data_IF_244319739368
#
_entry.id   IF_244319739368
#
_cell.length_a   1.000
_cell.length_b   1.000
_cell.length_c   1.000
_cell.angle_alpha   90.00
_cell.angle_beta   90.00
_cell.angle_gamma   90.00
#
_symmetry.space_group_name_H-M   'P 1'
#
loop_
_entity.id
_entity.type
_entity.pdbx_description
1 polymer ?
#
# COMPACT_ATOMS: atom_id res chain seq x y z
N UNK A 1 -1.25 3.59 29.40
CA UNK A 1 -0.23 3.20 28.56
C UNK A 1 -0.16 1.58 28.69
N UNK A 2 -0.80 1.00 27.86
CA UNK A 2 -0.84 -0.64 27.99
C UNK A 2 0.41 -1.05 26.66
N UNK A 3 1.03 -1.97 27.31
CA UNK A 3 1.85 -2.89 26.81
C UNK A 3 1.62 -3.34 25.33
N UNK A 4 2.59 -3.39 24.62
CA UNK A 4 2.74 -3.49 22.97
C UNK A 4 2.27 -5.32 23.22
N UNK A 5 1.83 -5.70 22.22
CA UNK A 5 1.81 -7.10 22.30
C UNK A 5 3.36 -7.54 22.02
N UNK A 6 3.81 -8.91 22.10
CA UNK A 6 5.26 -9.35 21.77
C UNK A 6 5.45 -9.56 20.49
N UNK A 7 4.56 -9.56 19.30
CA UNK A 7 4.41 -8.60 18.29
C UNK A 7 2.70 -7.95 17.72
N UNK A 8 3.44 -7.09 16.82
CA UNK A 8 1.87 -6.98 16.18
C UNK A 8 1.51 -7.40 15.25
N UNK A 9 0.31 -7.52 15.42
CA UNK A 9 -0.80 -8.38 14.73
C UNK A 9 -0.95 -7.10 12.80
N UNK A 10 -0.03 -7.90 11.83
CA UNK A 10 0.41 -7.52 10.44
C UNK A 10 -1.16 -7.87 9.34
N UNK A 11 -1.63 -6.52 8.87
CA UNK A 11 -2.55 -6.90 8.02
C UNK A 11 -1.86 -6.15 6.49
N UNK A 12 -2.13 -7.12 5.72
CA UNK A 12 -1.72 -6.42 4.00
C UNK A 12 -2.96 -6.05 3.43
N UNK A 13 -3.32 -5.55 2.73
CA UNK A 13 -4.15 -4.35 1.70
C UNK A 13 -3.65 -4.41 0.37
N UNK A 14 -4.20 -5.05 -0.61
CA UNK A 14 -3.53 -5.65 -1.89
C UNK A 14 -5.17 -4.57 -2.69
N UNK A 15 -4.70 -4.78 -4.35
CA UNK A 15 -5.29 -4.75 -4.72
C UNK A 15 -5.04 -3.25 -5.86
N UNK A 16 -5.50 -3.39 -7.16
CA UNK A 16 -5.55 -2.82 -8.39
C UNK A 16 -5.08 -1.13 -8.16
N UNK A 17 -4.33 -0.90 -8.94
CA UNK A 17 -4.00 1.05 -8.45
C UNK A 17 -5.34 1.37 -8.53
N UNK A 18 -5.48 2.59 -8.02
CA UNK A 18 -6.97 3.28 -7.64
C UNK A 18 -8.14 2.14 -6.92
N UNK A 19 -8.02 1.04 -7.05
CA UNK A 19 -8.81 0.43 -5.88
C UNK A 19 -9.47 0.63 -4.52
N UNK A 20 -8.90 1.84 -4.22
CA UNK A 20 -9.07 2.38 -2.83
C UNK A 20 -8.09 2.15 -1.79
N UNK A 21 -7.15 1.45 -1.55
CA UNK A 21 -6.21 0.42 -1.27
C UNK A 21 -6.30 1.70 0.37
N UNK A 22 -5.25 3.03 -0.16
CA UNK A 22 -5.18 4.39 0.52
C UNK A 22 -5.86 4.71 1.55
N UNK A 23 -7.18 4.66 0.81
CA UNK A 23 -8.13 5.07 1.87
C UNK A 23 -8.90 4.07 2.91
N UNK A 24 -9.07 2.89 2.65
CA UNK A 24 -9.32 1.72 3.33
C UNK A 24 -8.41 1.82 4.34
N UNK A 25 -7.08 1.54 4.34
CA UNK A 25 -6.06 1.64 5.01
C UNK A 25 -5.63 3.15 6.10
N UNK A 26 -5.85 3.98 5.85
CA UNK A 26 -6.37 4.98 6.47
C UNK A 26 -7.17 5.35 7.16
N UNK A 27 -8.61 4.94 7.02
CA UNK A 27 -9.40 4.52 7.91
C UNK A 27 -9.45 3.66 8.97
N UNK A 28 -9.27 2.35 8.33
CA UNK A 28 -8.33 1.48 10.02
C UNK A 28 -7.49 2.01 10.35
N UNK A 29 -6.68 2.74 10.36
CA UNK A 29 -5.69 3.58 11.46
C UNK A 29 -6.76 4.32 11.88
N UNK A 30 -7.45 5.59 11.59
CA UNK A 30 -7.82 6.49 11.94
C UNK A 30 -9.18 5.86 13.38
N UNK A 31 -10.02 5.02 12.79
CA UNK A 31 -10.75 4.19 13.79
C UNK A 31 -10.75 3.63 14.45
N UNK A 32 -9.12 2.83 14.65
CA UNK A 32 -8.48 2.40 15.90
C UNK A 32 -7.97 3.14 16.71
N UNK A 33 -7.83 4.56 16.26
CA UNK A 33 -6.97 5.33 16.70
C UNK A 33 -4.93 5.73 16.58
N UNK A 34 -4.44 6.32 15.61
CA UNK A 34 -3.32 6.34 14.98
C UNK A 34 -2.39 5.77 15.73
N UNK A 35 -2.39 6.45 17.39
CA UNK A 35 -1.17 5.18 18.56
C UNK A 35 -1.19 3.62 18.41
N UNK A 36 -1.93 3.46 17.96
CA UNK A 36 -2.88 1.45 18.12
C UNK A 36 -2.16 1.12 16.35
N UNK A 37 -2.05 2.03 15.34
CA UNK A 37 -1.80 1.32 14.28
C UNK A 37 -0.75 2.08 13.30
N UNK A 38 0.41 1.53 13.04
CA UNK A 38 1.39 1.71 11.88
C UNK A 38 1.06 1.44 10.58
N UNK A 39 0.73 2.81 9.54
CA UNK A 39 0.49 2.04 8.47
C UNK A 39 1.68 2.59 7.54
N UNK A 40 1.99 1.64 6.81
CA UNK A 40 3.01 1.61 5.73
C UNK A 40 2.86 1.82 4.33
N UNK A 41 2.64 2.40 3.89
CA UNK A 41 2.54 2.53 1.97
C UNK A 41 3.85 1.81 1.49
N UNK A 42 3.12 0.94 0.01
CA UNK A 42 4.23 0.02 0.03
C UNK A 42 4.74 0.87 -1.61
N UNK A 43 4.39 2.20 -1.73
CA UNK A 43 4.69 2.96 -2.74
C UNK A 43 6.19 3.74 -1.88
N UNK A 44 6.20 4.07 -0.67
CA UNK A 44 7.69 4.57 0.09
C UNK A 44 9.06 3.95 -0.26
N UNK A 45 8.86 2.67 -0.86
CA UNK A 45 9.84 1.64 -0.98
C UNK A 45 10.45 1.70 -2.48
N UNK A 46 9.36 2.49 -3.23
CA UNK A 46 10.32 2.29 -4.72
C UNK A 46 11.74 2.52 -4.75
N UNK A 47 12.75 1.52 -5.54
CA UNK A 47 13.89 1.98 -5.62
C UNK A 47 14.39 3.17 -5.71
N UNK A 48 15.28 3.90 -4.97
CA UNK A 48 15.75 4.95 -5.82
C UNK A 48 16.60 5.06 -6.86
N UNK A 49 15.87 6.22 -7.83
CA UNK A 49 16.25 6.14 -9.39
C UNK A 49 17.58 7.74 -9.42
N UNK A 50 17.57 8.31 -7.76
CA UNK A 50 18.00 9.91 -8.09
C UNK A 50 19.30 9.54 -8.85
N UNK A 51 20.08 8.84 -9.21
CA UNK A 51 21.16 8.54 -9.89
C UNK A 51 20.92 8.66 -11.54
N UNK A 52 19.11 8.45 -12.13
CA UNK A 52 19.18 8.57 -13.39
C UNK A 52 18.63 9.81 -13.54
N UNK A 53 18.76 10.10 -14.89
CA UNK A 53 17.85 11.21 -15.38
C UNK A 53 16.71 11.12 -15.58
N UNK A 54 16.20 12.37 -15.49
CA UNK A 54 14.33 12.49 -15.31
C UNK A 54 13.89 11.55 -16.12
N UNK A 55 14.37 11.70 -17.31
CA UNK A 55 13.21 11.01 -18.39
C UNK A 55 13.47 9.46 -18.39
N UNK A 56 14.79 9.09 -17.87
CA UNK A 56 14.07 7.52 -17.66
C UNK A 56 13.72 7.19 -16.39
N UNK A 57 13.03 7.73 -15.45
CA UNK A 57 12.33 7.70 -14.15
C UNK A 57 11.02 8.28 -14.80
N UNK A 58 10.83 8.72 -15.90
CA UNK A 58 9.58 9.09 -16.14
C UNK A 58 9.56 7.61 -17.13
N UNK A 59 10.46 6.97 -17.35
CA UNK A 59 9.96 5.79 -18.60
C UNK A 59 10.09 4.48 -17.36
N UNK A 60 10.35 4.29 -16.49
CA UNK A 60 10.44 3.27 -14.92
C UNK A 60 9.39 3.15 -15.75
N UNK A 61 8.87 0.93 -15.18
CA UNK A 61 7.80 0.67 -14.61
C UNK A 61 7.90 0.52 -13.02
N UNK A 62 7.16 1.05 -12.89
CA UNK A 62 6.74 1.39 -11.39
C UNK A 62 5.79 0.33 -11.04
N UNK A 63 4.94 -0.53 -11.76
CA UNK A 63 3.83 -1.40 -11.58
C UNK A 63 5.03 -2.89 -11.08
N UNK A 64 6.12 -2.98 -11.92
CA UNK A 64 6.57 -3.77 -12.04
C UNK A 64 7.24 -4.86 -10.56
N UNK A 65 7.07 -5.44 -9.95
CA UNK A 65 8.06 -6.19 -8.92
C UNK A 65 9.60 -5.70 -8.50
N UNK A 66 10.37 -5.85 -9.55
CA UNK A 66 11.47 -5.16 -9.39
C UNK A 66 11.71 -3.86 -9.03
N UNK A 67 10.28 -2.84 -9.13
CA UNK A 67 10.69 -1.37 -8.75
C UNK A 67 10.40 -1.15 -7.02
N UNK A 68 10.38 -2.37 -6.29
CA UNK A 68 9.97 -1.98 -4.62
C UNK A 68 11.61 -2.36 -3.98
N UNK A 69 11.99 -1.64 -3.70
CA UNK A 69 13.12 -2.07 -2.65
C UNK A 69 12.45 -3.34 -1.11
N UNK A 70 12.23 -4.27 -1.53
CA UNK A 70 11.44 -5.28 -0.98
C UNK A 70 12.82 -5.49 0.60
N UNK A 71 14.08 -5.63 0.51
CA UNK A 71 14.68 -5.35 1.66
C UNK A 71 14.60 -4.77 2.41
N UNK A 72 14.46 -3.31 2.73
CA UNK A 72 14.64 -2.52 3.09
C UNK A 72 12.93 -2.50 4.01
N UNK A 73 11.83 -2.86 3.02
CA UNK A 73 10.68 -2.82 3.49
C UNK A 73 10.45 -3.88 4.44
N UNK A 74 11.06 -5.17 4.64
CA UNK A 74 11.47 -6.59 5.45
C UNK A 74 12.37 -6.24 6.43
N UNK A 75 13.19 -5.22 6.35
CA UNK A 75 14.04 -4.74 7.39
C UNK A 75 13.21 -4.10 8.64
N UNK A 76 12.42 -3.18 7.88
CA UNK A 76 11.74 -2.05 8.90
C UNK A 76 10.54 -2.78 9.38
N UNK A 77 9.49 -4.00 8.75
CA UNK A 77 8.96 -4.27 9.47
C UNK A 77 9.48 -5.45 10.62
N UNK A 78 10.54 -5.88 10.24
CA UNK A 78 11.17 -6.69 11.32
C UNK A 78 11.16 -5.79 12.67
N UNK A 79 11.87 -4.51 12.12
CA UNK A 79 12.33 -3.90 13.34
C UNK A 79 10.96 -3.02 14.08
N UNK A 80 10.20 -2.53 13.60
CA UNK A 80 8.59 -2.64 13.88
C UNK A 80 7.54 -3.35 14.71
N UNK A 81 8.74 -4.83 14.16
CA UNK A 81 7.55 -5.91 15.39
C UNK A 81 8.90 -6.34 16.54
N UNK A 82 10.03 -5.73 16.40
CA UNK A 82 10.98 -5.67 17.45
C UNK A 82 10.67 -4.93 18.35
N UNK A 83 10.37 -3.39 18.18
CA UNK A 83 9.33 -2.58 19.35
C UNK A 83 10.05 -1.24 18.94
N UNK A 84 11.13 -1.25 17.65
CA UNK A 84 11.80 -0.12 17.14
C UNK A 84 11.28 0.85 16.43
N UNK A 85 11.26 2.05 16.09
CA UNK A 85 10.88 2.98 15.27
C UNK A 85 11.64 3.05 14.17
N UNK A 86 10.79 3.11 13.19
CA UNK A 86 11.59 2.95 11.49
C UNK A 86 11.53 4.15 10.59
N UNK A 87 12.46 4.91 10.24
CA UNK A 87 12.34 6.05 9.10
C UNK A 87 12.13 5.61 7.57
N UNK A 88 10.41 5.43 7.55
CA UNK A 88 9.92 4.96 6.14
C UNK A 88 10.05 5.98 5.21
N UNK A 89 10.82 6.10 4.21
CA UNK A 89 11.20 6.82 2.88
C UNK A 89 9.88 8.03 2.32
N UNK A 90 9.98 9.37 2.48
CA UNK A 90 9.29 10.12 1.51
C UNK A 90 9.37 9.75 0.16
N UNK A 91 8.05 9.13 -0.86
CA UNK A 91 8.24 9.34 -2.32
C UNK A 91 7.62 10.54 -2.66
N UNK A 92 8.10 11.28 -3.67
CA UNK A 92 7.87 12.45 -4.42
C UNK A 92 7.09 11.96 -6.05
N UNK A 93 5.85 11.82 -6.21
CA UNK A 93 5.38 11.57 -7.29
C UNK A 93 5.59 12.13 -8.87
N UNK A 94 6.16 13.92 -8.34
CA UNK A 94 6.15 14.63 -9.51
C UNK A 94 7.61 14.25 -9.97
N UNK A 95 9.01 13.83 -8.84
CA UNK A 95 10.21 13.87 -9.33
C UNK A 95 10.06 12.22 -9.68
N UNK A 96 9.26 11.92 -9.42
CA UNK A 96 9.48 9.77 -9.67
C UNK A 96 10.46 9.50 -9.02
N UNK A 97 10.59 9.53 -7.90
CA UNK A 97 11.66 9.69 -6.71
C UNK A 97 11.57 9.36 -5.19
N UNK A 98 12.58 8.91 -4.67
CA UNK A 98 12.23 9.61 -2.95
C UNK A 98 13.14 10.79 -2.70
N UNK A 99 12.30 11.08 -2.16
CA UNK A 99 12.67 12.95 -1.76
C UNK A 99 13.89 13.05 -1.22
N UNK A 100 14.28 12.28 0.24
CA UNK A 100 15.53 12.11 0.30
C UNK A 100 14.74 12.58 2.21
N UNK A 101 13.28 12.66 2.20
CA UNK A 101 12.65 13.06 3.66
C UNK A 101 12.58 11.82 3.46
N UNK A 102 12.03 11.22 5.15
CA UNK A 102 11.57 10.34 5.77
C UNK A 102 10.74 10.71 6.91
N UNK A 103 9.68 9.66 7.06
CA UNK A 103 8.33 9.59 7.91
C UNK A 103 8.92 8.70 9.32
N UNK A 104 9.19 9.25 10.29
CA UNK A 104 9.59 7.89 11.38
C UNK A 104 8.14 7.41 11.49
N UNK A 105 7.85 6.15 11.58
CA UNK A 105 7.06 5.06 12.09
C UNK A 105 7.40 4.65 13.00
N UNK A 106 6.13 4.43 14.74
CA UNK A 106 6.24 4.27 15.76
C UNK A 106 5.97 2.64 15.60
N UNK A 107 6.50 2.08 16.43
CA UNK A 107 6.20 0.54 17.22
C UNK A 107 4.40 0.39 17.31
N UNK A 108 3.53 -0.40 16.77
CA UNK A 108 2.12 0.10 17.19
C UNK A 108 1.74 -1.66 17.50
N UNK A 109 0.55 -1.96 17.81
CA UNK A 109 -0.24 -3.33 17.84
C UNK A 109 -0.50 -3.98 16.95
N UNK A 110 -0.88 -2.89 15.82
CA UNK A 110 -1.55 -3.35 14.62
C UNK A 110 -0.38 -2.62 13.59
N UNK A 111 0.34 -3.28 12.53
CA UNK A 111 0.95 -2.81 11.59
C UNK A 111 0.24 -3.19 10.00
N UNK A 112 -0.49 -2.05 9.27
CA UNK A 112 -1.24 -1.85 7.84
C UNK A 112 0.19 -1.76 6.62
N UNK A 113 0.13 -2.92 6.09
CA UNK A 113 1.27 -2.36 4.66
C UNK A 113 0.29 -2.84 3.55
N UNK A 114 0.07 -1.52 3.19
CA UNK A 114 -1.15 -1.59 1.94
C UNK A 114 -0.14 -1.17 0.19
N UNK A 115 -0.74 -1.68 -0.65
CA UNK A 115 0.14 -1.60 -2.00
C UNK A 115 -0.10 -2.60 -2.53
N UNK A 116 0.02 -2.41 -4.27
CA UNK A 116 -0.49 -3.13 -4.82
C UNK A 116 0.34 -4.64 -5.03
N UNK A 117 1.43 -4.77 -4.82
CA UNK A 117 2.26 -5.97 -4.81
C UNK A 117 2.39 -6.35 -3.67
N UNK A 118 2.05 -6.24 -2.16
CA UNK A 118 1.93 -6.48 -0.99
C UNK A 118 1.95 -7.98 -1.01
N UNK A 119 0.60 -8.27 -1.63
CA UNK A 119 0.26 -10.39 -1.65
C UNK A 119 1.09 -11.32 -2.77
N UNK A 120 2.03 -10.08 -3.93
CA UNK A 120 2.87 -10.66 -4.76
C UNK A 120 4.06 -11.09 -3.81
N UNK A 121 4.56 -10.42 -3.23
CA UNK A 121 6.16 -10.89 -2.53
C UNK A 121 5.51 -11.75 -1.44
N UNK A 122 6.61 -13.28 -1.21
CA UNK A 122 6.36 -14.12 -0.54
C UNK A 122 6.87 -13.62 0.50
N UNK A 123 8.12 -13.02 1.15
CA UNK A 123 8.64 -13.04 2.21
C UNK A 123 7.84 -11.70 2.82
N UNK A 124 7.00 -11.14 2.30
CA UNK A 124 5.20 -10.01 2.78
C UNK A 124 4.71 -10.81 3.47
N UNK A 125 4.29 -11.81 2.35
CA UNK A 125 2.60 -12.85 2.58
C UNK A 125 2.83 -13.50 3.72
N UNK A 126 3.95 -14.21 3.91
CA UNK A 126 4.04 -14.88 4.77
C UNK A 126 3.74 -14.21 5.95
N UNK A 127 4.04 -13.18 6.53
CA UNK A 127 4.11 -12.42 7.65
C UNK A 127 2.97 -11.88 8.29
N UNK A 128 1.87 -11.72 7.05
CA UNK A 128 0.45 -11.60 7.19
C UNK A 128 -0.45 -11.83 8.30
N UNK A 129 -1.04 -11.56 9.64
CA UNK A 129 -1.94 -12.66 9.43
C UNK A 129 -3.27 -12.26 9.50
N UNK A 130 -3.88 -11.06 8.06
CA UNK A 130 -4.70 -10.57 7.72
C UNK A 130 -4.35 -10.75 6.19
N UNK A 131 -4.79 -11.06 5.52
CA UNK A 131 -4.56 -10.70 3.52
C UNK A 131 -6.19 -9.76 3.33
N UNK A 132 -6.20 -8.93 2.86
CA UNK A 132 -6.95 -8.37 2.33
C UNK A 132 -6.97 -8.02 1.03
N UNK A 133 -7.85 -7.78 -0.09
CA UNK A 133 -7.70 -7.76 -1.13
C UNK A 133 -9.03 -6.92 -2.02
N UNK A 134 -8.39 -5.90 -2.48
CA UNK A 134 -9.41 -4.43 -2.76
C UNK A 134 -9.96 -5.26 -4.22
N UNK A 135 -10.86 -5.58 -4.15
CA UNK A 135 -11.58 -5.81 -6.17
C UNK A 135 -12.43 -4.90 -6.58
N UNK A 136 -11.99 -4.10 -7.58
CA UNK A 136 -12.47 -3.54 -8.16
C UNK A 136 -12.19 -2.96 -9.99
N UNK A 137 -13.07 -2.84 -10.12
CA UNK A 137 -13.38 -2.96 -12.24
C UNK A 137 -12.50 -2.07 -12.95
N UNK A 138 -11.73 -2.61 -13.53
CA UNK A 138 -10.64 -1.58 -14.31
C UNK A 138 -10.98 -0.32 -14.70
N UNK A 139 -12.66 -0.33 -15.41
CA UNK A 139 -13.12 1.17 -15.94
C UNK A 139 -13.01 1.77 -14.84
N UNK A 140 -13.69 1.26 -13.56
CA UNK A 140 -13.71 2.26 -12.01
C UNK A 140 -12.46 2.73 -11.88
N UNK A 141 -11.24 2.05 -11.74
CA UNK A 141 -9.75 2.40 -11.57
C UNK A 141 -9.10 2.96 -11.91
N UNK A 142 -9.33 2.96 -13.45
CA UNK A 142 -8.79 3.91 -14.66
C UNK A 142 -9.75 5.69 -14.22
N UNK A 143 -10.88 5.68 -14.29
CA UNK A 143 -11.18 6.85 -14.30
C UNK A 143 -11.26 7.41 -12.54
N UNK A 144 -11.08 6.74 -11.54
CA UNK A 144 -10.39 7.47 -10.39
C UNK A 144 -8.70 7.88 -10.50
N UNK A 145 -8.03 6.86 -11.45
CA UNK A 145 -6.48 7.08 -11.50
C UNK A 145 -6.51 8.62 -12.50
N UNK A 146 -7.29 8.91 -13.57
CA UNK A 146 -7.12 9.85 -14.35
C UNK A 146 -7.87 11.27 -13.26
N UNK A 147 -8.67 11.28 -12.65
CA UNK A 147 -9.24 12.20 -11.88
C UNK A 147 -8.06 12.34 -10.55
N UNK A 148 -7.45 11.45 -9.89
CA UNK A 148 -6.41 11.53 -9.00
C UNK A 148 -5.08 11.89 -9.88
N UNK A 149 -4.77 11.64 -10.79
CA UNK A 149 -3.39 12.13 -10.98
C UNK A 149 -3.89 13.23 -11.52
N UNK A 150 -4.44 13.97 -12.87
CA UNK A 150 -4.88 15.22 -13.00
C UNK A 150 -4.59 16.33 -11.96
N UNK A 151 -5.46 15.75 -10.70
CA UNK A 151 -5.83 16.78 -10.09
C UNK A 151 -4.72 17.04 -8.96
N UNK A 152 -4.15 15.94 -8.82
CA UNK A 152 -3.19 15.58 -7.52
C UNK A 152 -1.53 15.63 -8.23
N UNK A 153 -1.41 14.96 -9.47
CA UNK A 153 0.08 14.53 -9.86
C UNK A 153 0.44 15.66 -10.50
N UNK A 154 -0.18 16.79 -11.30
CA UNK A 154 0.23 17.62 -12.52
C UNK A 154 0.04 16.70 -13.61
N UNK A 155 -0.54 15.40 -13.61
CA UNK A 155 -0.09 14.50 -15.14
C UNK A 155 -1.09 14.85 -15.80
N UNK A 156 -1.18 15.15 -17.19
CA UNK A 156 -2.49 14.79 -18.28
C UNK A 156 -3.19 13.86 -19.12
N UNK A 157 -3.88 13.91 -19.38
CA UNK A 157 -5.18 12.86 -19.39
C UNK A 157 -4.40 11.49 -20.31
N UNK A 158 -3.68 12.09 -21.71
CA UNK A 158 -3.30 11.22 -22.66
C UNK A 158 -2.37 10.26 -21.86
N UNK A 159 -1.28 10.94 -20.38
CA UNK A 159 -0.25 10.16 -20.15
C UNK A 159 -0.97 9.28 -19.49
N UNK A 160 -1.54 9.69 -18.60
CA UNK A 160 -2.52 8.88 -17.58
C UNK A 160 -2.73 7.09 -18.68
N UNK A 161 -3.42 7.61 -19.93
CA UNK A 161 -3.98 6.57 -20.28
C UNK A 161 -2.93 5.90 -21.14
N UNK A 162 -1.79 6.56 -21.78
CA UNK A 162 -0.67 5.64 -22.04
C UNK A 162 -0.13 4.84 -21.00
N UNK A 163 0.60 5.27 -19.82
CA UNK A 163 0.65 4.40 -18.74
C UNK A 163 0.12 3.30 -18.67
N UNK A 164 -1.51 3.73 -18.57
CA UNK A 164 -2.69 2.37 -18.38
C UNK A 164 -2.27 1.36 -19.24
N UNK A 165 -2.37 1.88 -20.38
CA UNK A 165 -2.18 0.90 -21.33
C UNK A 165 -0.65 -0.23 -21.45
N UNK A 166 0.46 0.96 -21.15
CA UNK A 166 1.54 0.53 -21.55
C UNK A 166 1.88 -0.72 -20.03
N UNK A 167 1.92 -0.17 -19.04
CA UNK A 167 2.62 -0.79 -17.86
C UNK A 167 1.22 -1.11 -16.76
N UNK A 168 0.34 -0.48 -16.41
CA UNK A 168 -0.28 -0.77 -15.07
C UNK A 168 -1.56 -1.47 -15.09
N UNK A 169 -1.92 -1.54 -16.43
CA UNK A 169 -2.98 -2.74 -17.19
C UNK A 169 -1.95 -4.09 -17.04
N UNK A 170 -0.96 -4.08 -18.20
CA UNK A 170 0.07 -5.66 -17.48
C UNK A 170 0.54 -6.34 -16.52
N UNK A 171 1.25 -5.09 -15.79
CA UNK A 171 1.75 -5.70 -14.41
C UNK A 171 0.22 -5.98 -13.85
N UNK A 172 -0.80 -5.65 -13.49
CA UNK A 172 -1.86 -6.26 -13.06
C UNK A 172 -2.36 -7.13 -13.23
N UNK A 173 -2.73 -7.54 -14.89
CA UNK A 173 -2.75 -8.96 -15.38
C UNK A 173 -1.94 -10.45 -14.71
N UNK A 174 -0.39 -9.54 -15.02
CA UNK A 174 0.49 -10.72 -14.63
C UNK A 174 0.86 -11.17 -13.19
N UNK A 175 0.62 -9.96 -12.67
CA UNK A 175 1.47 -9.69 -11.09
C UNK A 175 0.32 -9.54 -10.05
N UNK A 176 -0.74 -8.56 -9.71
CA UNK A 176 -1.59 -8.12 -8.79
C UNK A 176 -2.73 -8.99 -8.57
N UNK A 177 -3.53 -8.88 -10.00
CA UNK A 177 -4.95 -9.89 -9.70
C UNK A 177 -4.50 -11.22 -9.77
N UNK A 178 -3.46 -11.68 -10.25
CA UNK A 178 -3.24 -13.18 -9.80
C UNK A 178 -2.84 -13.17 -7.85
N UNK A 179 -2.44 -12.17 -7.40
CA UNK A 179 -2.24 -12.68 -6.50
C UNK A 179 -3.47 -12.38 -5.42
N UNK A 180 -4.89 -12.00 -5.70
CA UNK A 180 -6.22 -12.38 -5.38
C UNK A 180 -6.16 -13.82 -4.71
N UNK A 181 -5.87 -14.73 -5.06
CA UNK A 181 -5.19 -15.82 -4.48
C UNK A 181 -5.18 -16.09 -3.09
N UNK A 182 -4.54 -15.59 -2.58
CA UNK A 182 -3.49 -15.19 -1.74
C UNK A 182 -4.41 -14.32 -0.18
N UNK A 183 -5.21 -13.73 -0.49
CA UNK A 183 -6.15 -13.19 0.55
C UNK A 183 -7.39 -13.99 1.66
N UNK A 184 -7.72 -13.36 2.23
CA UNK A 184 -7.70 -14.24 3.12
C UNK A 184 -9.84 -13.68 3.22
N UNK A 185 -9.24 -12.15 3.02
CA UNK A 185 -10.58 -11.64 2.36
C UNK A 185 -10.44 -10.73 0.93
N UNK A 186 -11.59 -10.96 -0.06
CA UNK A 186 -11.76 -10.18 -0.72
C UNK A 186 -12.94 -9.17 -1.17
N UNK A 187 -12.44 -8.16 -0.88
CA UNK A 187 -13.64 -6.63 -0.44
C UNK A 187 -14.07 -5.91 -2.34
N UNK A 188 -15.20 -6.58 -2.47
CA UNK A 188 -15.70 -5.87 -4.36
C UNK A 188 -16.05 -4.47 -3.95
N UNK A 189 -16.14 -4.01 -5.17
CA UNK A 189 -16.31 -2.33 -5.27
C UNK A 189 -15.02 -1.33 -4.53
N UNK A 190 -14.22 -2.59 -3.67
CA UNK A 190 -13.37 -1.49 -3.25
C UNK A 190 -13.58 -0.72 -1.80
N UNK A 191 -13.08 0.21 -1.94
CA UNK A 191 -13.06 1.26 -1.09
C UNK A 191 -14.57 2.00 -1.07
N UNK A 192 -15.47 1.80 -1.57
CA UNK A 192 -16.87 1.76 -1.45
C UNK A 192 -17.61 1.18 -0.72
N UNK A 193 -17.27 -0.28 -0.53
CA UNK A 193 -17.99 -1.37 0.18
C UNK A 193 -18.23 -0.74 1.45
N UNK A 194 -18.34 -0.17 1.89
CA UNK A 194 -19.06 0.26 3.21
C UNK A 194 -19.48 -0.76 4.24
N UNK A 195 -20.15 -2.18 3.59
CA UNK A 195 -20.71 -3.18 5.04
C UNK A 195 -19.44 -4.22 5.32
N UNK A 196 -18.59 -4.02 4.13
CA UNK A 196 -17.56 -4.79 3.92
C UNK A 196 -16.12 -4.44 4.92
N UNK A 197 -15.99 -2.98 4.51
CA UNK A 197 -14.98 -2.39 5.61
C UNK A 197 -15.41 -2.05 6.68
N UNK A 198 -17.04 -2.28 7.38
CA UNK A 198 -17.02 -1.98 8.46
C UNK A 198 -16.77 -3.18 9.39
N UNK A 199 -17.21 -4.53 8.69
CA UNK A 199 -16.51 -5.91 9.36
C UNK A 199 -15.06 -5.71 9.65
N UNK A 200 -14.48 -5.12 8.53
CA UNK A 200 -12.93 -5.44 8.95
C UNK A 200 -12.38 -4.08 10.34
N UNK A 201 -13.43 -2.93 10.04
CA UNK A 201 -12.96 -1.97 10.95
C UNK A 201 -13.41 -2.45 12.46
N UNK A 202 -14.43 -3.82 12.52
CA UNK A 202 -15.02 -4.23 14.02
C UNK A 202 -13.51 -5.05 14.27
N UNK A 203 -13.01 -6.12 13.59
CA UNK A 203 -11.82 -6.61 13.97
C UNK A 203 -10.83 -6.07 14.16
N UNK A 204 -10.55 -4.63 13.65
CA UNK A 204 -9.50 -3.88 14.13
C UNK A 204 -9.51 -3.34 15.30
N UNK A 205 -10.60 -2.60 15.79
CA UNK A 205 -11.33 -2.32 17.16
C UNK A 205 -10.59 -3.18 17.65
N UNK A 206 -11.36 -4.75 17.95
CA UNK A 206 -11.14 -5.84 18.80
C UNK A 206 -10.08 -5.87 19.22
N UNK A 207 -8.65 -5.81 18.02
CA UNK A 207 -7.18 -5.97 17.59
C UNK A 207 -6.62 -4.87 18.47
N UNK A 208 -7.04 -3.41 18.38
CA UNK A 208 -6.57 -2.71 19.25
C UNK A 208 -7.03 -2.16 20.83
N UNK A 209 -8.35 -3.04 21.57
CA UNK A 209 -8.02 -2.83 22.32
C UNK A 209 -9.49 -1.71 22.90
N UNK A 210 -9.87 -1.39 21.65
CA UNK A 210 -10.98 -0.09 21.16
C UNK A 210 -12.53 -0.31 21.64
N UNK A 211 -13.11 -1.21 22.18
CA UNK A 211 -14.01 -0.64 21.99
C UNK A 211 -14.97 -0.03 22.42
#
# INVERSE_FOLDING_TARGET
>A
MGELPARPFLIGVAGGSSSGKTTVAERLAEMAGERHVALIKLDSYYVDLGDRPREERLAFDFDHPDAFDWPLLNDHLAALAAGAPVPVPLYDYVEYNRSGDVRLAHPARIVVVEGILVLWEPSLRERFDLKVYLDTDPDVRLIRRLRRDIAERGRTAETVIAQWLETVRPAHEQFIEPSKRYADVIIPEGGLNRPAIDVLLARVRELAGTD
#
